data_IF_610277630556
#
_entry.id   IF_610277630556
#
_cell.length_a   1.000
_cell.length_b   1.000
_cell.length_c   1.000
_cell.angle_alpha   90.00
_cell.angle_beta   90.00
_cell.angle_gamma   90.00
#
_symmetry.space_group_name_H-M   'P 1'
#
loop_
_entity.id
_entity.type
_entity.pdbx_description
1 polymer ?
#
# COMPACT_ATOMS: atom_id res chain seq x y z
N UNK A 1 15.87 -18.16 -12.82
CA UNK A 1 15.36 -16.71 -12.73
C UNK A 1 15.14 -15.35 -13.61
N UNK A 2 14.56 -14.73 -14.56
CA UNK A 2 14.23 -14.07 -15.07
C UNK A 2 14.86 -12.73 -14.70
N UNK A 3 15.22 -11.64 -15.36
CA UNK A 3 15.23 -10.13 -14.88
C UNK A 3 14.33 -9.65 -14.04
N UNK A 4 12.56 -10.07 -14.71
CA UNK A 4 11.83 -9.47 -14.32
C UNK A 4 11.22 -10.10 -12.96
N UNK A 5 11.44 -11.45 -12.59
CA UNK A 5 11.02 -12.11 -11.25
C UNK A 5 11.87 -11.53 -10.20
N UNK A 6 13.29 -11.24 -10.81
CA UNK A 6 14.25 -10.71 -9.66
C UNK A 6 13.35 -9.25 -9.20
N UNK A 7 13.25 -8.80 -10.05
CA UNK A 7 12.69 -7.01 -10.09
C UNK A 7 11.30 -6.98 -8.94
N UNK A 8 10.46 -8.16 -9.47
CA UNK A 8 9.12 -8.67 -8.40
C UNK A 8 9.34 -9.13 -7.23
N UNK A 9 10.70 -9.68 -6.80
CA UNK A 9 10.75 -10.35 -5.34
C UNK A 9 11.52 -9.12 -5.05
N UNK A 10 11.88 -8.22 -5.22
CA UNK A 10 12.79 -6.78 -4.78
C UNK A 10 12.01 -6.08 -3.98
N UNK A 11 10.60 -5.91 -5.36
CA UNK A 11 9.57 -5.17 -4.97
C UNK A 11 8.94 -5.04 -3.50
N UNK A 12 8.24 -6.42 -3.32
CA UNK A 12 7.48 -7.73 -2.07
C UNK A 12 8.58 -7.19 -1.36
N UNK A 13 10.01 -7.53 -1.04
CA UNK A 13 11.14 -7.15 -0.18
C UNK A 13 10.96 -5.75 0.15
N UNK A 14 10.90 -5.03 -0.34
CA UNK A 14 10.72 -3.35 0.14
C UNK A 14 9.53 -3.35 0.58
N UNK A 15 8.58 -3.46 0.16
CA UNK A 15 6.96 -3.54 0.65
C UNK A 15 7.24 -3.98 2.06
N UNK A 16 7.31 -5.44 2.35
CA UNK A 16 7.20 -5.99 3.94
C UNK A 16 8.02 -5.37 4.60
N UNK A 17 9.46 -4.58 4.18
CA UNK A 17 10.20 -3.75 5.00
C UNK A 17 9.44 -2.41 5.55
N UNK A 18 9.13 -1.81 4.38
CA UNK A 18 8.41 -0.61 5.11
C UNK A 18 7.34 -0.65 5.69
N UNK A 19 6.55 -1.92 5.95
CA UNK A 19 5.33 -1.84 6.48
C UNK A 19 5.59 -2.23 7.59
N UNK A 20 6.84 -2.87 8.05
CA UNK A 20 7.59 -3.79 9.19
C UNK A 20 8.02 -2.45 10.29
N UNK A 21 9.14 -1.67 9.42
CA UNK A 21 9.66 -0.53 9.51
C UNK A 21 9.25 0.97 9.69
N UNK A 22 7.90 1.25 9.09
CA UNK A 22 7.50 2.46 9.44
C UNK A 22 6.22 2.54 9.53
N UNK A 23 5.10 1.66 9.19
CA UNK A 23 4.01 1.81 9.86
C UNK A 23 3.76 0.73 11.62
N UNK A 24 5.04 -0.51 11.73
CA UNK A 24 4.25 -1.22 12.98
C UNK A 24 5.81 -1.01 13.89
N UNK A 25 6.92 -0.38 13.12
CA UNK A 25 8.16 0.49 14.10
C UNK A 25 8.70 -1.09 15.04
N UNK A 26 8.93 -2.25 13.96
CA UNK A 26 9.45 -3.52 14.18
C UNK A 26 10.85 -3.73 14.16
N UNK A 27 11.73 -4.05 14.58
CA UNK A 27 13.21 -4.51 14.28
C UNK A 27 12.95 -5.98 13.59
N UNK A 28 13.97 -6.11 12.99
CA UNK A 28 14.40 -7.39 11.89
C UNK A 28 13.88 -8.64 13.21
N UNK A 29 14.30 -8.37 14.34
CA UNK A 29 14.30 -9.28 15.49
C UNK A 29 12.94 -10.02 15.96
N UNK A 30 12.39 -8.77 16.33
CA UNK A 30 11.00 -9.13 16.76
C UNK A 30 9.40 -9.42 15.61
N UNK A 31 9.87 -9.11 14.20
CA UNK A 31 9.27 -9.61 13.44
C UNK A 31 9.89 -11.03 12.82
N UNK A 32 10.79 -11.48 12.95
CA UNK A 32 11.57 -12.65 13.14
C UNK A 32 10.86 -13.77 14.06
N UNK A 33 10.76 -13.05 15.55
CA UNK A 33 9.95 -13.65 16.14
C UNK A 33 8.65 -13.96 16.26
N UNK A 34 7.66 -12.93 15.57
CA UNK A 34 6.22 -12.98 14.89
C UNK A 34 5.87 -14.23 14.40
N UNK A 35 7.23 -14.31 13.50
CA UNK A 35 6.91 -15.72 11.89
C UNK A 35 7.77 -16.37 12.51
N UNK A 36 8.03 -16.71 14.00
CA UNK A 36 8.81 -18.33 14.15
C UNK A 36 9.86 -18.71 13.24
N UNK A 37 10.56 -17.53 12.65
CA UNK A 37 11.86 -18.03 12.05
C UNK A 37 13.19 -16.82 12.34
N UNK A 38 14.36 -16.77 11.71
CA UNK A 38 15.54 -16.19 12.11
C UNK A 38 15.71 -15.15 11.05
N UNK A 39 16.39 -14.01 11.70
CA UNK A 39 16.83 -12.61 11.28
C UNK A 39 17.49 -12.95 10.16
N UNK A 40 18.33 -13.74 9.94
CA UNK A 40 18.60 -13.62 8.68
C UNK A 40 17.94 -14.29 7.65
N UNK A 41 16.61 -14.64 7.81
CA UNK A 41 15.45 -15.17 6.83
C UNK A 41 14.80 -14.00 6.71
N UNK A 42 14.56 -13.33 7.49
CA UNK A 42 13.72 -11.87 6.98
C UNK A 42 14.86 -10.76 6.60
N UNK A 43 15.83 -10.65 6.85
CA UNK A 43 17.07 -9.81 5.56
C UNK A 43 16.77 -10.72 4.26
N UNK A 44 16.67 -12.21 4.14
CA UNK A 44 16.62 -12.30 2.92
C UNK A 44 15.34 -12.09 2.09
N UNK A 45 14.08 -11.91 2.79
CA UNK A 45 12.92 -11.42 2.28
C UNK A 45 12.83 -10.50 2.02
N UNK A 46 13.61 -9.16 2.62
CA UNK A 46 13.35 -8.02 2.67
C UNK A 46 14.35 -7.75 1.23
N UNK A 47 15.24 -8.17 1.21
CA UNK A 47 16.13 -8.36 0.04
C UNK A 47 15.52 -8.65 -1.39
N UNK A 48 14.66 -9.54 -0.72
CA UNK A 48 14.11 -10.47 -2.58
C UNK A 48 15.21 -11.62 -2.90
N UNK A 49 15.21 -11.88 -1.75
CA UNK A 49 16.37 -12.95 -1.96
C UNK A 49 15.83 -14.48 -1.92
N UNK A 50 14.62 -14.45 -1.13
CA UNK A 50 14.14 -15.70 -0.53
C UNK A 50 13.40 -16.92 -1.12
N UNK A 51 12.88 -15.99 -2.39
CA UNK A 51 11.99 -17.28 -3.49
C UNK A 51 10.37 -16.98 -2.71
N UNK A 52 9.64 -16.11 -2.46
CA UNK A 52 8.60 -16.40 -2.01
C UNK A 52 7.40 -16.84 -2.41
N UNK A 53 6.86 -18.13 -1.74
CA UNK A 53 5.77 -18.57 -2.01
C UNK A 53 4.23 -17.56 -1.62
N UNK A 54 3.20 -17.75 -2.14
CA UNK A 54 2.03 -17.09 -1.91
C UNK A 54 1.56 -17.38 -0.74
N UNK A 55 1.53 -19.01 -0.30
CA UNK A 55 1.48 -19.00 1.42
C UNK A 55 2.53 -18.36 2.39
N UNK A 56 3.85 -18.06 1.70
CA UNK A 56 4.50 -17.08 2.59
C UNK A 56 4.31 -15.95 2.79
N UNK A 57 3.92 -15.34 1.40
CA UNK A 57 3.51 -14.12 1.34
C UNK A 57 1.99 -13.88 2.32
N UNK A 58 0.96 -14.58 2.30
CA UNK A 58 -0.28 -14.38 3.07
C UNK A 58 0.04 -14.76 4.69
N UNK A 59 0.99 -15.30 4.71
CA UNK A 59 1.56 -15.81 6.53
C UNK A 59 2.25 -14.48 6.60
N UNK A 60 2.98 -13.60 6.02
CA UNK A 60 4.06 -12.21 6.20
C UNK A 60 2.66 -11.12 6.33
N UNK A 61 1.63 -11.36 5.59
CA UNK A 61 0.83 -10.61 5.67
C UNK A 61 0.04 -10.12 6.98
N UNK A 62 -0.32 -11.70 7.19
CA UNK A 62 -1.42 -12.11 8.53
C UNK A 62 0.33 -11.35 9.65
N UNK A 63 1.56 -11.24 10.24
CA UNK A 63 2.04 -10.92 10.78
C UNK A 63 2.21 -9.80 11.07
N UNK A 64 2.21 -8.84 9.53
CA UNK A 64 2.03 -7.49 9.37
C UNK A 64 0.56 -7.05 9.69
N UNK A 65 -0.72 -7.87 9.92
CA UNK A 65 -1.58 -7.39 10.07
C UNK A 65 -1.95 -6.58 8.85
N UNK A 66 -1.90 -6.64 7.67
CA UNK A 66 -2.59 -6.20 6.90
C UNK A 66 -2.65 -6.81 5.74
N UNK A 67 -3.46 -6.75 4.09
CA UNK A 67 -3.54 -7.63 3.02
C UNK A 67 -2.36 -8.30 2.66
N UNK A 68 -2.58 -9.48 2.09
CA UNK A 68 -1.78 -10.17 1.15
C UNK A 68 -1.83 -9.17 -0.15
N UNK A 69 -2.49 -8.60 -0.95
CA UNK A 69 -2.52 -7.50 -1.89
C UNK A 69 -1.89 -6.51 -1.68
N UNK A 70 -1.78 -6.00 -0.28
CA UNK A 70 -1.13 -4.68 -0.43
C UNK A 70 0.30 -5.52 -0.75
N UNK A 71 1.19 -6.51 -0.23
CA UNK A 71 2.77 -6.45 -0.64
C UNK A 71 2.67 -6.52 -2.32
N UNK A 72 1.81 -7.51 -2.50
CA UNK A 72 1.99 -7.86 -4.10
C UNK A 72 1.51 -6.59 -4.74
N UNK A 73 1.20 -5.66 -4.46
CA UNK A 73 0.72 -4.13 -5.15
C UNK A 73 2.19 -3.30 -5.38
N UNK A 74 3.02 -3.73 -4.23
CA UNK A 74 4.32 -2.71 -4.22
C UNK A 74 3.83 -0.93 -3.67
N UNK A 75 4.88 -0.68 -3.42
CA UNK A 75 5.05 0.74 -3.17
C UNK A 75 4.66 1.59 -4.28
N UNK A 76 3.89 2.85 -4.02
CA UNK A 76 3.69 3.90 -5.26
C UNK A 76 5.01 4.31 -5.31
N UNK A 77 5.09 5.86 -6.05
CA UNK A 77 6.62 6.28 -6.34
C UNK A 77 6.36 7.09 -5.44
N UNK A 78 8.46 7.96 -4.66
CA UNK A 78 8.28 8.08 -3.62
C UNK A 78 7.51 9.19 -3.28
N UNK A 79 7.51 10.28 -4.36
CA UNK A 79 6.45 11.61 -4.51
C UNK A 79 4.94 11.14 -3.56
N UNK A 80 4.28 10.35 -4.33
CA UNK A 80 3.46 9.76 -3.56
C UNK A 80 3.37 9.51 -2.31
N UNK A 81 4.25 8.40 -2.03
CA UNK A 81 4.40 7.46 -0.61
C UNK A 81 4.88 8.77 0.56
N UNK A 82 5.71 9.98 0.13
CA UNK A 82 5.86 11.18 1.10
C UNK A 82 4.88 11.53 1.58
N UNK A 83 3.82 11.78 0.85
CA UNK A 83 2.34 12.63 0.31
C UNK A 83 1.38 12.02 0.95
N UNK A 84 1.55 10.62 1.05
CA UNK A 84 0.89 9.64 1.81
C UNK A 84 0.92 9.59 3.31
N UNK A 85 1.90 9.71 3.71
CA UNK A 85 3.02 9.50 4.99
C UNK A 85 2.88 10.35 5.64
N UNK A 86 2.60 11.94 5.29
CA UNK A 86 2.41 13.02 5.65
C UNK A 86 0.87 13.02 6.01
N UNK A 87 -0.16 12.79 5.86
CA UNK A 87 -1.09 12.82 5.54
C UNK A 87 -1.41 11.56 6.90
N UNK A 88 -0.77 10.55 6.60
CA UNK A 88 -1.01 9.43 8.05
C UNK A 88 -0.23 9.37 9.21
N UNK A 89 0.69 10.38 9.19
CA UNK A 89 1.46 11.33 10.33
C UNK A 89 0.76 12.17 11.17
N UNK A 90 -0.35 13.35 10.43
CA UNK A 90 -0.92 14.05 10.76
C UNK A 90 -2.15 13.64 11.78
N UNK A 91 -2.09 13.91 13.11
CA UNK A 91 -3.27 13.31 14.00
C UNK A 91 -4.36 13.92 13.44
N UNK A 92 -4.74 15.44 12.96
CA UNK A 92 -5.66 15.86 12.36
C UNK A 92 -6.21 14.84 11.64
N UNK A 93 -5.94 14.01 10.64
CA UNK A 93 -6.56 13.08 9.83
C UNK A 93 -7.12 11.69 10.26
N UNK A 94 -6.50 11.60 11.54
CA UNK A 94 -6.64 9.83 12.20
C UNK A 94 -6.83 8.80 11.41
N UNK A 95 -6.01 8.69 10.27
CA UNK A 95 -6.29 7.39 9.33
C UNK A 95 -5.77 6.22 10.31
N UNK A 96 -6.69 5.20 9.76
CA UNK A 96 -6.68 3.73 10.25
C UNK A 96 -5.23 2.99 9.08
N UNK A 97 -5.09 1.56 9.30
CA UNK A 97 -4.36 1.35 8.59
C UNK A 97 -4.91 0.62 7.40
N UNK A 98 -6.24 0.47 7.60
CA UNK A 98 -7.12 0.30 6.20
C UNK A 98 -7.12 1.10 5.13
N UNK A 99 -7.24 2.57 5.73
CA UNK A 99 -7.73 3.45 4.94
C UNK A 99 -6.25 3.48 4.46
N UNK A 100 -5.03 3.44 4.91
CA UNK A 100 -3.30 3.95 4.63
C UNK A 100 -3.28 2.50 3.37
N UNK A 101 -3.46 1.52 3.62
CA UNK A 101 -3.78 0.13 2.55
C UNK A 101 -4.04 0.90 1.14
N UNK A 102 -5.45 2.04 1.38
CA UNK A 102 -6.42 2.25 0.45
C UNK A 102 -5.59 2.76 -0.19
N UNK A 103 -5.02 3.89 0.18
CA UNK A 103 -4.38 5.27 -0.21
C UNK A 103 -3.02 4.69 -1.04
N UNK A 104 -2.38 3.90 -0.63
CA UNK A 104 -1.23 3.39 -0.88
C UNK A 104 -0.97 2.60 -2.21
N UNK A 105 -2.29 1.65 -2.27
CA UNK A 105 -2.90 0.96 -3.01
C UNK A 105 -3.47 2.06 -4.24
N UNK A 106 -3.57 3.00 -4.26
CA UNK A 106 -4.35 3.63 -5.21
C UNK A 106 -3.63 3.89 -6.26
N UNK A 107 -3.96 3.73 -7.70
CA UNK A 107 -3.15 4.23 -9.03
C UNK A 107 -3.52 4.77 -9.50
N UNK A 108 -2.96 6.09 -10.04
CA UNK A 108 -3.27 7.29 -10.93
C UNK A 108 -2.62 7.61 -12.31
N UNK A 109 -3.05 7.35 -13.50
CA UNK A 109 -2.66 7.35 -14.66
C UNK A 109 -1.69 8.22 -14.90
N UNK A 110 -0.57 7.88 -14.40
CA UNK A 110 0.98 8.57 -14.20
C UNK A 110 0.88 9.88 -13.68
N UNK A 111 -0.12 10.26 -13.02
CA UNK A 111 -0.40 11.53 -12.61
C UNK A 111 -0.02 11.33 -11.31
N UNK A 112 0.62 12.97 -10.70
CA UNK A 112 1.21 13.47 -9.28
C UNK A 112 0.06 14.11 -8.86
N UNK A 113 -0.87 12.97 -7.63
CA UNK A 113 -1.79 13.44 -6.78
C UNK A 113 -1.09 14.61 -5.58
N UNK A 114 -2.10 15.68 -6.02
CA UNK A 114 -1.90 16.49 -4.87
C UNK A 114 -2.10 16.12 -3.08
N UNK A 115 -1.78 16.33 -2.32
CA UNK A 115 -2.20 16.10 -1.06
C UNK A 115 -3.72 16.62 -0.81
N UNK A 116 -4.33 17.56 -1.43
CA UNK A 116 -5.86 17.71 -1.41
C UNK A 116 -6.47 16.66 -1.88
N UNK A 117 -6.16 15.73 -3.38
CA UNK A 117 -6.32 14.63 -3.74
C UNK A 117 -6.60 13.31 -3.23
N UNK A 118 -5.22 13.45 -1.86
CA UNK A 118 -5.56 12.42 -1.28
C UNK A 118 -6.64 12.28 0.28
N UNK A 119 -6.67 13.66 0.29
CA UNK A 119 -7.84 13.50 1.43
C UNK A 119 -9.05 13.90 0.84
N UNK A 120 -9.14 14.06 -0.33
CA UNK A 120 -11.03 13.84 -1.38
C UNK A 120 -10.69 12.19 -1.32
N UNK A 121 -9.67 11.47 -1.48
CA UNK A 121 -9.75 9.73 -1.47
C UNK A 121 -10.17 9.72 -0.30
N UNK A 122 -9.44 10.16 0.57
CA UNK A 122 -9.44 9.13 2.12
C UNK A 122 -11.52 9.71 2.50
N UNK A 123 -12.05 11.01 2.29
CA UNK A 123 -13.54 11.43 2.50
C UNK A 123 -14.15 10.45 1.69
N UNK A 124 -14.25 9.88 0.60
CA UNK A 124 -14.77 9.19 -0.44
C UNK A 124 -14.66 7.46 0.08
N UNK A 125 -13.12 7.29 0.80
CA UNK A 125 -13.09 5.89 1.36
C UNK A 125 -14.34 5.64 2.81
N UNK A 126 -14.38 7.18 3.65
CA UNK A 126 -15.06 7.01 5.09
C UNK A 126 -16.62 6.70 4.45
N UNK A 127 -16.97 7.66 3.46
CA UNK A 127 -18.75 7.61 3.14
C UNK A 127 -19.33 6.09 2.58
N UNK A 128 -18.25 5.29 2.37
CA UNK A 128 -18.50 4.21 2.16
C UNK A 128 -18.83 4.53 0.23
N UNK A 129 -18.40 6.16 -0.34
CA UNK A 129 -18.66 5.43 -1.24
C UNK A 129 -17.46 5.08 -2.39
N UNK A 130 -16.36 4.24 -1.82
CA UNK A 130 -15.46 3.74 -2.50
C UNK A 130 -15.20 2.26 -1.58
N UNK A 131 -16.10 1.76 -1.90
CA UNK A 131 -16.12 0.22 -1.60
C UNK A 131 -14.94 -0.50 -1.50
N UNK A 132 -14.04 -1.08 -1.02
CA UNK A 132 -12.84 -1.73 -0.87
C UNK A 132 -13.40 -3.15 -0.41
N UNK A 133 -14.16 -3.79 -0.69
CA UNK A 133 -14.46 -5.59 -0.43
C UNK A 133 -13.82 -6.21 -1.89
N UNK A 134 -13.32 -7.02 -1.15
CA UNK A 134 -13.39 -8.23 -2.46
C UNK A 134 -14.80 -8.85 -3.03
N UNK A 135 -15.77 -8.52 -2.53
CA UNK A 135 -16.89 -9.19 -3.56
C UNK A 135 -17.29 -7.97 -4.51
N UNK A 136 -17.14 -6.87 -4.19
CA UNK A 136 -17.79 -5.41 -4.73
C UNK A 136 -16.42 -5.20 -5.93
N UNK A 137 -16.34 -6.36 -7.02
CA UNK A 137 -15.61 -5.15 -8.22
C UNK A 137 -15.98 -4.30 -9.02
N UNK A 138 -15.82 -2.88 -8.31
CA UNK A 138 -16.34 -2.03 -9.12
C UNK A 138 -15.91 -2.21 -10.23
N UNK A 139 -16.00 -2.11 -11.80
CA UNK A 139 -15.48 -2.08 -12.53
C UNK A 139 -14.57 -0.50 -12.81
N UNK A 140 -13.01 -0.70 -13.49
CA UNK A 140 -12.10 0.32 -13.68
C UNK A 140 -12.92 1.50 -14.10
N UNK A 141 -14.25 1.50 -14.77
CA UNK A 141 -14.98 2.43 -15.53
C UNK A 141 -15.07 3.25 -14.40
N UNK A 142 -16.26 3.05 -12.97
CA UNK A 142 -16.60 3.90 -12.12
C UNK A 142 -15.56 3.93 -11.35
N UNK A 143 -14.45 3.75 -11.14
CA UNK A 143 -13.53 4.58 -10.24
C UNK A 143 -12.91 5.40 -11.39
N UNK A 144 -12.84 5.32 -12.50
CA UNK A 144 -12.09 6.20 -13.49
C UNK A 144 -13.29 7.19 -13.59
N UNK A 145 -14.52 7.33 -13.49
CA UNK A 145 -15.18 8.13 -13.88
C UNK A 145 -15.30 9.20 -12.14
N UNK A 146 -15.34 8.48 -11.20
CA UNK A 146 -15.44 9.33 -10.02
C UNK A 146 -13.93 10.39 -9.56
N UNK A 147 -12.92 9.50 -10.28
CA UNK A 147 -11.83 10.25 -10.76
C UNK A 147 -11.35 11.50 -11.42
N UNK A 148 -12.19 11.31 -12.35
CA UNK A 148 -12.83 11.91 -13.78
C UNK A 148 -13.54 13.10 -13.44
N UNK A 149 -14.32 12.68 -12.21
CA UNK A 149 -15.52 14.07 -11.76
C UNK A 149 -14.90 14.72 -10.72
N UNK A 150 -14.05 14.21 -9.91
CA UNK A 150 -12.84 14.69 -9.12
C UNK A 150 -11.77 15.54 -10.20
N UNK A 151 -10.85 15.35 -10.96
CA UNK A 151 -10.62 15.53 -12.32
C UNK A 151 -11.42 17.11 -12.62
N UNK A 152 -12.52 16.94 -13.05
CA UNK A 152 -13.94 18.16 -13.48
C UNK A 152 -13.84 19.06 -12.73
N UNK A 153 -14.03 18.66 -11.13
CA UNK A 153 -14.17 19.87 -10.18
C UNK A 153 -12.68 20.47 -9.55
N UNK A 154 -11.72 19.77 -9.94
CA UNK A 154 -10.76 20.51 -9.79
C UNK A 154 -10.12 20.90 -10.67
N UNK A 155 -10.55 21.53 -12.14
CA UNK A 155 -10.30 21.87 -13.16
C UNK A 155 -11.34 23.12 -13.91
N UNK A 156 -12.39 23.03 -13.19
CA UNK A 156 -13.55 23.79 -13.26
C UNK A 156 -13.97 24.73 -12.40
N UNK A 157 -12.53 25.40 -11.99
CA UNK A 157 -13.05 27.21 -11.21
C UNK A 157 -12.90 27.92 -12.38
N UNK A 158 -14.20 28.01 -12.90
CA UNK A 158 -14.67 29.22 -13.87
C UNK A 158 -15.48 30.68 -12.64
#
# INVERSE_FOLDING_TARGET
MSLSEKKIERLIGKTIQFWRKNIFGLTGEEFAKRLGTSRVYVSKIESGTAGLSFKKIEQIAKALKISPLTLLRGLPEKEALDTIMEIYRDPKYNVTIKELEALIGAKFRGKHITKKGYLQLLDLIRSGDFAIDSESYRPRDMVDILLDEIEEEINGKK
#
